data_IF_275555417321
#
_entry.id   IF_275555417321
#
_cell.length_a   1.000
_cell.length_b   1.000
_cell.length_c   1.000
_cell.angle_alpha   90.00
_cell.angle_beta   90.00
_cell.angle_gamma   90.00
#
_symmetry.space_group_name_H-M   'P 1'
#
loop_
_entity.id
_entity.type
_entity.pdbx_description
1 polymer ?
#
# COMPACT_ATOMS: atom_id res chain seq x y z
N UNK A 1 -25.74 1.28 15.15
CA UNK A 1 -25.41 0.68 13.22
C UNK A 1 -25.81 1.95 12.78
N UNK A 2 -26.61 2.55 12.26
CA UNK A 2 -26.88 3.42 10.86
C UNK A 2 -26.24 4.49 10.98
N UNK A 3 -25.21 5.04 12.30
CA UNK A 3 -24.27 5.59 11.78
C UNK A 3 -22.87 5.21 10.86
N UNK A 4 -22.36 4.15 11.85
CA UNK A 4 -21.40 3.27 11.41
C UNK A 4 -21.48 3.22 9.35
N UNK A 5 -23.16 2.76 8.91
CA UNK A 5 -23.19 3.02 7.62
C UNK A 5 -23.09 4.36 7.10
N UNK A 6 -23.16 5.51 7.26
CA UNK A 6 -22.95 6.45 7.13
C UNK A 6 -21.50 7.01 7.25
N UNK A 7 -20.81 6.70 7.82
CA UNK A 7 -19.38 7.10 7.89
C UNK A 7 -18.80 5.66 6.80
N UNK A 8 -19.28 4.60 6.52
CA UNK A 8 -18.88 3.51 4.75
C UNK A 8 -19.34 4.41 3.53
N UNK A 9 -20.50 4.84 4.14
CA UNK A 9 -20.92 5.50 2.36
C UNK A 9 -19.89 6.78 1.98
N UNK A 10 -19.84 7.55 3.28
CA UNK A 10 -19.00 8.68 2.92
C UNK A 10 -17.42 8.20 2.70
N UNK A 11 -17.26 7.00 3.12
CA UNK A 11 -16.02 6.10 2.76
C UNK A 11 -15.51 5.79 1.11
N UNK A 12 -16.98 5.07 0.80
CA UNK A 12 -16.85 4.90 -0.97
C UNK A 12 -17.36 6.34 -1.28
N UNK A 13 -17.79 7.12 -0.58
CA UNK A 13 -17.44 8.26 -1.47
C UNK A 13 -16.16 8.82 -1.82
N UNK A 14 -15.38 8.92 -0.98
CA UNK A 14 -14.02 9.18 -1.27
C UNK A 14 -13.08 8.59 -2.01
N UNK A 15 -13.26 6.98 -1.91
CA UNK A 15 -13.03 6.15 -3.03
C UNK A 15 -13.17 6.36 -4.65
N UNK A 16 -14.61 6.67 -4.59
CA UNK A 16 -14.65 7.47 -6.44
C UNK A 16 -14.06 9.05 -6.25
N UNK A 17 -13.90 9.79 -5.46
CA UNK A 17 -14.15 11.24 -5.93
C UNK A 17 -12.25 11.32 -5.80
N UNK A 18 -11.09 10.29 -5.34
CA UNK A 18 -10.13 10.45 -4.82
C UNK A 18 -9.43 10.29 -6.09
N UNK A 19 -10.35 8.90 -6.72
CA UNK A 19 -9.92 8.19 -8.06
C UNK A 19 -10.46 9.15 -9.00
N UNK A 20 -11.21 9.82 -9.21
CA UNK A 20 -11.45 10.99 -9.73
C UNK A 20 -10.61 12.09 -10.17
N UNK A 21 -10.22 12.83 -9.13
CA UNK A 21 -9.75 13.71 -8.82
C UNK A 21 -7.97 14.19 -8.66
N UNK A 22 -6.87 12.56 -8.21
CA UNK A 22 -6.11 12.58 -8.91
C UNK A 22 -5.86 12.60 -10.37
N UNK A 23 -5.04 13.45 -10.85
CA UNK A 23 -3.99 13.76 -11.96
C UNK A 23 -3.88 12.01 -12.13
N UNK A 24 -3.41 11.54 -13.72
CA UNK A 24 -2.91 10.22 -13.92
C UNK A 24 -1.17 10.70 -13.80
N UNK A 25 -0.87 9.59 -13.01
CA UNK A 25 0.72 9.72 -12.59
C UNK A 25 1.30 10.06 -11.53
N UNK A 26 0.15 10.93 -10.56
CA UNK A 26 0.48 11.54 -9.55
C UNK A 26 0.49 10.47 -8.53
N UNK A 27 -0.37 9.26 -8.61
CA UNK A 27 -0.04 8.48 -7.11
C UNK A 27 1.72 7.66 -6.92
N UNK A 28 1.47 7.06 -6.06
CA UNK A 28 3.08 6.80 -5.67
C UNK A 28 3.61 5.37 -6.58
N UNK A 29 4.28 6.12 -7.45
CA UNK A 29 4.99 5.39 -8.28
C UNK A 29 4.06 4.81 -9.51
N UNK A 30 3.53 5.29 -9.92
CA UNK A 30 2.10 4.67 -10.20
C UNK A 30 2.38 3.81 -11.26
N UNK A 31 3.02 4.98 -12.71
CA UNK A 31 3.17 4.55 -14.06
C UNK A 31 4.04 3.39 -13.94
N UNK A 32 5.09 3.09 -13.19
CA UNK A 32 5.54 1.57 -12.79
C UNK A 32 5.15 0.82 -12.27
N UNK A 33 3.81 1.16 -11.07
CA UNK A 33 3.14 -0.22 -10.97
C UNK A 33 2.09 -0.78 -11.81
N UNK A 34 1.68 0.54 -13.15
CA UNK A 34 1.11 0.41 -14.04
C UNK A 34 1.72 -0.72 -14.85
N UNK A 35 2.80 -0.47 -14.89
CA UNK A 35 3.78 -1.27 -15.58
C UNK A 35 3.88 -2.91 -14.88
N UNK A 36 4.13 -3.08 -14.24
CA UNK A 36 3.74 -3.83 -13.29
C UNK A 36 2.47 -5.05 -14.46
N UNK A 37 1.68 -4.39 -13.84
CA UNK A 37 0.07 -4.79 -14.21
C UNK A 37 0.66 -5.56 -15.64
N UNK A 38 0.99 -4.44 -16.33
CA UNK A 38 1.21 -4.78 -18.06
C UNK A 38 1.71 -5.75 -18.19
N UNK A 39 2.71 -6.02 -17.88
CA UNK A 39 4.06 -6.95 -17.51
C UNK A 39 3.43 -8.25 -17.65
N UNK A 40 2.52 -8.45 -16.68
CA UNK A 40 1.75 -9.76 -16.44
C UNK A 40 0.48 -10.10 -17.45
N UNK A 41 -0.15 -9.00 -17.38
CA UNK A 41 -1.41 -9.16 -18.43
C UNK A 41 -0.57 -9.35 -19.45
N UNK A 42 -0.54 -8.34 -19.97
CA UNK A 42 0.29 -8.81 -21.92
C UNK A 42 1.39 -9.55 -21.97
N UNK A 43 2.84 -9.33 -21.63
CA UNK A 43 3.69 -9.99 -21.66
C UNK A 43 4.12 -10.76 -20.68
N UNK A 44 2.87 -11.89 -20.02
CA UNK A 44 2.69 -12.84 -19.07
C UNK A 44 4.34 -13.07 -18.42
N UNK A 45 4.98 -12.23 -17.72
CA UNK A 45 6.13 -12.37 -17.24
C UNK A 45 6.15 -11.73 -15.67
N UNK A 46 6.63 -12.04 -15.28
CA UNK A 46 7.31 -11.70 -13.95
C UNK A 46 8.05 -10.49 -13.64
N UNK A 47 8.09 -9.19 -13.81
CA UNK A 47 9.30 -8.06 -14.07
C UNK A 47 10.08 -8.46 -13.16
N UNK A 48 11.65 -8.37 -13.37
CA UNK A 48 12.63 -8.25 -13.01
C UNK A 48 13.54 -7.02 -12.87
N UNK A 49 13.90 -7.05 -11.63
CA UNK A 49 14.15 -5.53 -11.59
C UNK A 49 16.06 -4.90 -13.02
N UNK A 50 16.17 -3.91 -13.01
CA UNK A 50 16.81 -3.60 -14.38
C UNK A 50 17.06 -4.08 -15.10
N UNK A 51 15.81 -4.93 -15.75
CA UNK A 51 15.74 -5.58 -17.06
C UNK A 51 14.43 -5.11 -17.47
N UNK A 52 13.29 -5.31 -16.94
CA UNK A 52 11.78 -4.79 -17.23
C UNK A 52 11.72 -3.36 -17.62
N UNK A 53 11.01 -3.24 -18.19
CA UNK A 53 11.18 -2.02 -18.66
C UNK A 53 8.98 -1.73 -18.79
N UNK A 54 9.29 -0.51 -18.84
CA UNK A 54 7.16 -0.06 -18.78
C UNK A 54 7.19 -0.13 -20.19
N UNK A 55 6.01 0.15 -20.97
CA UNK A 55 5.72 0.20 -22.55
C UNK A 55 5.42 1.31 -23.08
N UNK A 56 5.63 1.07 -24.13
CA UNK A 56 6.01 2.45 -25.09
C UNK A 56 4.34 3.55 -25.32
N UNK A 57 3.22 3.40 -24.43
CA UNK A 57 2.28 3.56 -24.26
C UNK A 57 2.12 4.74 -22.48
N UNK A 58 3.17 3.41 -21.55
CA UNK A 58 2.98 4.42 -20.81
C UNK A 58 4.02 5.45 -20.91
N UNK A 59 5.22 5.56 -21.44
CA UNK A 59 6.62 6.50 -21.64
C UNK A 59 5.86 7.45 -22.50
N UNK A 60 5.27 7.27 -23.51
CA UNK A 60 4.45 8.53 -24.49
C UNK A 60 3.46 9.40 -23.25
N UNK A 61 2.69 8.44 -22.55
CA UNK A 61 1.81 9.30 -21.68
C UNK A 61 2.29 10.47 -20.83
N UNK A 62 3.95 9.63 -20.56
CA UNK A 62 4.74 10.86 -19.23
C UNK A 62 5.25 12.24 -19.65
N UNK A 63 5.01 12.12 -21.21
CA UNK A 63 5.26 13.44 -21.91
C UNK A 63 4.56 14.30 -22.51
N UNK A 64 2.76 13.71 -21.96
CA UNK A 64 1.64 14.25 -22.38
C UNK A 64 0.65 15.09 -21.42
N UNK A 65 1.19 14.78 -20.07
CA UNK A 65 0.35 15.00 -18.48
C UNK A 65 1.55 15.50 -18.04
N UNK A 66 0.85 16.91 -16.91
CA UNK A 66 2.16 17.07 -16.00
C UNK A 66 2.51 15.77 -15.17
N UNK A 67 3.93 16.01 -14.97
CA UNK A 67 4.20 15.54 -13.47
C UNK A 67 4.61 15.83 -12.55
N UNK A 68 4.84 15.24 -11.51
CA UNK A 68 5.42 15.71 -9.67
C UNK A 68 6.66 16.54 -10.25
N UNK A 69 7.23 17.28 -9.37
CA UNK A 69 8.55 18.12 -9.94
C UNK A 69 9.58 16.85 -10.05
N UNK A 70 9.78 15.70 -8.78
CA UNK A 70 10.62 14.70 -8.78
C UNK A 70 10.82 13.99 -10.58
N UNK A 71 9.50 13.09 -10.29
CA UNK A 71 9.12 12.59 -11.69
C UNK A 71 9.61 13.20 -13.17
N UNK A 72 9.24 15.09 -13.09
CA UNK A 72 9.73 15.60 -14.16
C UNK A 72 11.06 15.34 -14.14
N UNK A 73 11.92 16.10 -13.30
CA UNK A 73 13.14 15.80 -13.30
C UNK A 73 13.96 14.13 -13.82
N UNK A 74 13.13 13.75 -13.45
CA UNK A 74 13.95 12.22 -13.58
C UNK A 74 13.48 11.59 -15.12
N UNK A 75 12.32 12.47 -15.71
CA UNK A 75 11.92 11.79 -17.21
C UNK A 75 12.01 12.93 -17.99
N UNK A 76 12.85 12.59 -19.31
CA UNK A 76 13.68 13.40 -20.24
C UNK A 76 12.03 14.01 -21.26
N UNK A 77 11.97 15.03 -21.45
CA UNK A 77 10.54 15.24 -22.65
C UNK A 77 9.33 15.34 -21.37
N UNK A 78 9.41 15.27 -20.67
CA UNK A 78 7.61 15.75 -19.76
C UNK A 78 7.93 16.83 -18.98
N UNK A 79 7.01 17.34 -18.41
CA UNK A 79 7.11 18.96 -17.57
C UNK A 79 6.11 18.46 -16.30
N UNK A 80 6.46 19.20 -15.53
CA UNK A 80 6.04 19.38 -14.31
C UNK A 80 4.37 20.52 -14.24
N UNK A 81 4.03 20.38 -13.16
CA UNK A 81 2.25 21.12 -12.60
C UNK A 81 2.68 22.47 -12.98
N UNK A 82 3.67 22.91 -12.28
CA UNK A 82 4.26 24.23 -12.82
C UNK A 82 4.40 24.76 -14.05
N UNK A 83 4.45 24.35 -15.00
CA UNK A 83 5.28 24.40 -15.88
C UNK A 83 3.66 24.33 -16.98
N UNK A 84 3.00 23.11 -16.85
CA UNK A 84 1.63 23.01 -17.27
C UNK A 84 0.71 23.77 -17.21
N UNK A 85 0.91 24.50 -15.95
CA UNK A 85 0.08 26.01 -15.75
C UNK A 85 0.15 26.74 -16.31
N UNK A 86 1.49 27.16 -16.89
CA UNK A 86 1.80 27.92 -18.04
C UNK A 86 1.84 27.37 -19.31
N UNK A 87 1.62 26.31 -20.11
CA UNK A 87 1.21 26.19 -21.27
C UNK A 87 -0.43 26.89 -21.58
N UNK A 88 -0.45 27.41 -23.20
CA UNK A 88 -1.08 27.96 -23.92
C UNK A 88 -2.78 27.10 -23.53
N UNK A 89 -3.84 27.34 -23.83
CA UNK A 89 -5.07 26.18 -23.78
C UNK A 89 -4.72 25.80 -25.22
N UNK A 90 -4.31 26.14 -26.26
CA UNK A 90 -4.21 24.90 -27.34
C UNK A 90 -3.23 24.04 -27.33
N UNK A 91 -1.92 23.94 -26.61
CA UNK A 91 -1.40 23.53 -26.56
C UNK A 91 -1.63 22.14 -25.66
N UNK A 92 -2.34 22.44 -24.36
CA UNK A 92 -3.09 21.57 -22.87
C UNK A 92 -3.93 20.40 -24.10
N UNK A 93 -4.99 21.25 -25.10
CA UNK A 93 -5.94 20.61 -25.83
C UNK A 93 -4.96 19.57 -26.98
N UNK A 94 -4.12 19.99 -27.60
CA UNK A 94 -3.42 19.16 -28.00
C UNK A 94 -2.68 17.92 -27.37
N UNK A 95 -1.86 18.08 -26.60
CA UNK A 95 -1.44 16.87 -25.88
C UNK A 95 -3.02 16.04 -24.93
N UNK A 96 -4.22 16.79 -24.29
CA UNK A 96 -5.24 15.80 -24.41
C UNK A 96 -5.92 15.02 -25.08
N UNK A 97 -5.68 15.98 -26.38
CA UNK A 97 -6.34 14.68 -27.87
C UNK A 97 -5.22 13.70 -27.94
N UNK A 98 -3.83 13.98 -28.26
CA UNK A 98 -2.79 12.70 -28.45
C UNK A 98 -2.93 12.09 -27.08
N UNK A 99 -3.21 12.40 -26.20
CA UNK A 99 -3.18 11.27 -25.15
C UNK A 99 -4.52 10.29 -25.10
N UNK A 100 -5.45 10.74 -25.88
CA UNK A 100 -6.42 10.00 -26.39
C UNK A 100 -6.43 9.48 -26.79
N UNK A 101 -5.28 9.96 -28.03
CA UNK A 101 -5.63 8.88 -29.16
C UNK A 101 -4.46 8.06 -29.44
N UNK A 102 -3.73 7.70 -28.44
CA UNK A 102 -2.70 7.10 -27.98
C UNK A 102 -2.80 5.72 -28.43
N UNK A 103 -2.53 4.97 -29.15
CA UNK A 103 -2.68 3.32 -29.76
C UNK A 103 -2.68 2.10 -28.74
N UNK A 104 -3.25 1.14 -28.45
CA UNK A 104 -3.55 0.30 -27.54
C UNK A 104 -2.32 -0.41 -27.53
N UNK A 105 -2.04 -0.74 -29.32
CA UNK A 105 -0.58 -1.51 -29.86
C UNK A 105 0.46 -1.41 -28.48
N UNK A 106 0.49 -0.24 -28.38
CA UNK A 106 1.16 0.49 -27.79
C UNK A 106 1.78 -0.39 -26.28
N UNK A 107 1.15 -1.11 -25.94
CA UNK A 107 1.00 -1.71 -24.71
C UNK A 107 2.24 -2.85 -25.23
N UNK A 108 1.93 -3.48 -26.14
CA UNK A 108 2.67 -4.88 -26.31
C UNK A 108 4.11 -4.00 -26.93
N UNK A 109 4.82 -2.86 -27.01
CA UNK A 109 5.63 -2.40 -27.15
C UNK A 109 6.08 -2.44 -25.59
N UNK A 110 7.59 -2.58 -26.15
CA UNK A 110 8.91 -1.93 -24.80
C UNK A 110 9.46 -0.84 -24.68
N UNK A 111 9.31 0.34 -24.32
CA UNK A 111 10.07 1.22 -24.27
C UNK A 111 11.67 1.35 -23.81
N UNK A 112 12.27 2.56 -23.58
CA UNK A 112 13.83 2.35 -23.40
C UNK A 112 13.57 2.74 -21.48
N UNK A 113 12.26 2.86 -20.77
CA UNK A 113 12.34 3.28 -19.67
C UNK A 113 12.16 2.16 -18.64
N UNK A 114 13.59 1.90 -17.85
CA UNK A 114 13.13 0.90 -17.06
C UNK A 114 12.03 0.75 -15.89
N UNK A 115 11.39 -0.17 -15.34
CA UNK A 115 10.21 -0.59 -14.23
C UNK A 115 10.69 -0.64 -13.13
N UNK A 116 11.48 0.23 -12.40
CA UNK A 116 12.18 0.70 -10.65
C UNK A 116 11.43 -0.55 -9.93
N UNK A 117 9.89 -0.48 -10.36
CA UNK A 117 8.91 -1.43 -9.30
C UNK A 117 9.24 -2.76 -9.27
N UNK A 118 9.65 -2.74 -10.26
CA UNK A 118 10.03 -4.49 -10.40
C UNK A 118 10.16 -5.79 -9.49
N UNK A 119 10.66 -5.03 -8.21
CA UNK A 119 10.94 -6.21 -7.08
C UNK A 119 9.96 -6.07 -6.48
N UNK A 120 8.60 -5.39 -6.63
CA UNK A 120 7.61 -5.62 -5.57
C UNK A 120 6.73 -7.27 -6.32
N UNK A 121 6.45 -7.15 -4.53
CA UNK A 121 5.94 -8.77 -4.69
C UNK A 121 4.42 -9.07 -5.51
N UNK A 122 3.78 -9.75 -6.29
CA UNK A 122 3.32 -9.76 -7.24
C UNK A 122 1.57 -9.79 -7.23
N UNK A 123 1.08 -10.41 -5.64
CA UNK A 123 -0.63 -10.61 -5.60
C UNK A 123 -1.16 -9.42 -6.01
N UNK A 124 -1.06 -7.83 -5.18
CA UNK A 124 -1.92 -7.00 -5.87
C UNK A 124 -2.00 -6.65 -7.07
N UNK A 125 -0.90 -6.93 -7.95
CA UNK A 125 -1.09 -6.29 -9.49
C UNK A 125 -1.80 -7.83 -10.20
N UNK A 126 -1.27 -8.85 -10.06
CA UNK A 126 -2.23 -10.20 -10.60
C UNK A 126 -3.75 -10.17 -10.01
N UNK A 127 -4.20 -9.39 -8.99
CA UNK A 127 -5.55 -8.93 -8.33
C UNK A 127 -6.22 -8.11 -9.46
N UNK A 128 -5.23 -6.89 -10.29
CA UNK A 128 -5.86 -6.09 -11.13
C UNK A 128 -5.86 -6.24 -12.64
N UNK A 129 -5.17 -7.94 -13.05
CA UNK A 129 -5.22 -8.27 -14.34
C UNK A 129 -6.33 -8.46 -14.64
N UNK A 130 -7.57 -9.18 -14.54
CA UNK A 130 -8.85 -9.48 -15.04
C UNK A 130 -9.32 -8.15 -15.09
N UNK A 131 -9.45 -7.11 -14.65
CA UNK A 131 -10.04 -5.59 -14.74
C UNK A 131 -9.19 -4.51 -16.13
N UNK A 132 -7.88 -5.24 -16.25
CA UNK A 132 -7.01 -4.71 -16.83
C UNK A 132 -6.98 -4.87 -18.10
N UNK A 133 -7.34 -6.48 -18.18
CA UNK A 133 -7.53 -7.08 -19.60
C UNK A 133 -8.98 -6.89 -20.13
N UNK A 134 -10.30 -6.80 -18.96
CA UNK A 134 -11.53 -6.04 -19.73
C UNK A 134 -11.34 -4.80 -20.25
N UNK A 135 -10.34 -3.50 -19.92
CA UNK A 135 -10.27 -2.13 -20.30
C UNK A 135 -9.41 -1.91 -21.50
N UNK A 136 -8.49 -3.29 -22.09
CA UNK A 136 -7.75 -3.57 -22.92
C UNK A 136 -8.10 -2.43 -23.89
N UNK A 137 -9.15 -2.29 -24.67
CA UNK A 137 -9.66 -1.28 -25.76
C UNK A 137 -9.89 -0.02 -25.35
N UNK A 138 -10.01 0.24 -24.05
CA UNK A 138 -9.83 1.61 -23.70
C UNK A 138 -9.15 2.81 -23.67
N UNK A 139 -9.57 3.96 -24.06
CA UNK A 139 -8.53 4.77 -23.89
C UNK A 139 -7.59 4.93 -22.13
N UNK A 140 -6.33 4.86 -22.35
CA UNK A 140 -5.28 4.74 -21.34
C UNK A 140 -5.99 5.63 -19.83
N UNK A 141 -6.69 6.94 -19.81
CA UNK A 141 -7.25 7.28 -18.75
C UNK A 141 -8.45 6.37 -18.17
N UNK A 142 -9.06 6.25 -18.66
CA UNK A 142 -10.26 5.38 -18.47
C UNK A 142 -9.90 3.81 -17.90
N UNK A 143 -9.16 3.55 -18.21
CA UNK A 143 -8.01 2.57 -18.06
C UNK A 143 -7.90 2.38 -16.38
N UNK A 144 -6.87 3.20 -16.23
CA UNK A 144 -6.24 3.63 -15.25
C UNK A 144 -7.11 4.17 -14.16
N UNK A 145 -8.32 4.57 -14.81
CA UNK A 145 -9.20 5.14 -13.60
C UNK A 145 -9.96 3.87 -13.09
N UNK A 146 -10.43 2.77 -14.22
CA UNK A 146 -10.94 1.82 -13.77
C UNK A 146 -10.21 0.57 -12.62
N UNK A 147 -8.93 0.96 -13.27
CA UNK A 147 -8.35 -0.08 -12.00
C UNK A 147 -7.78 0.65 -10.60
N UNK A 148 -8.24 2.13 -10.36
CA UNK A 148 -8.00 2.74 -9.53
C UNK A 148 -9.49 2.81 -8.24
N UNK A 149 -10.85 2.90 -9.56
CA UNK A 149 -11.99 2.26 -8.94
C UNK A 149 -12.06 1.35 -8.06
N UNK A 150 -11.46 0.29 -8.77
CA UNK A 150 -11.50 -1.42 -8.34
C UNK A 150 -10.79 -1.44 -7.24
N UNK A 151 -9.64 -0.81 -7.00
CA UNK A 151 -8.48 -1.25 -5.77
C UNK A 151 -8.75 0.12 -4.84
N UNK A 152 -9.52 0.85 -4.91
CA UNK A 152 -9.77 2.03 -4.17
C UNK A 152 -11.24 1.39 -3.31
N UNK A 153 -11.99 0.91 -4.33
CA UNK A 153 -13.84 0.16 -3.85
C UNK A 153 -13.53 -1.14 -2.92
N UNK A 154 -12.56 -1.80 -3.24
CA UNK A 154 -12.22 -3.15 -2.84
C UNK A 154 -10.91 -3.03 -1.54
N UNK A 155 -10.49 -1.67 -1.08
CA UNK A 155 -9.79 -1.58 -0.21
C UNK A 155 -10.58 -1.26 0.93
N UNK A 156 -11.91 -0.14 0.30
CA UNK A 156 -12.16 0.49 1.04
C UNK A 156 -13.55 -0.34 1.98
N UNK A 157 -13.86 -1.39 1.51
CA UNK A 157 -14.85 -2.78 1.85
C UNK A 157 -13.73 -3.06 2.89
N UNK A 158 -12.75 -4.09 2.00
CA UNK A 158 -12.20 -4.97 3.32
C UNK A 158 -11.73 -3.93 4.67
N UNK A 159 -10.94 -2.75 4.28
CA UNK A 159 -10.81 -1.75 5.55
C UNK A 159 -11.82 -1.70 6.61
N UNK A 160 -12.82 -1.76 5.53
CA UNK A 160 -14.01 -1.12 6.82
C UNK A 160 -14.92 -2.31 7.10
N UNK A 161 -14.52 -3.44 6.86
CA UNK A 161 -15.14 -4.92 7.45
C UNK A 161 -14.09 -5.16 8.74
N UNK A 162 -13.04 -5.35 8.06
CA UNK A 162 -11.84 -5.60 8.91
C UNK A 162 -11.31 -4.69 10.24
N UNK A 163 -11.80 -3.54 10.18
CA UNK A 163 -11.49 -2.73 10.85
C UNK A 163 -12.55 -2.48 11.97
N UNK A 164 -14.05 -2.52 11.84
CA UNK A 164 -15.30 -2.52 12.23
C UNK A 164 -15.15 -4.05 13.46
N UNK A 165 -14.82 -5.00 12.55
CA UNK A 165 -14.85 -6.45 13.66
C UNK A 165 -13.55 -6.20 14.86
N UNK A 166 -12.51 -5.35 13.73
CA UNK A 166 -11.44 -5.76 14.87
C UNK A 166 -11.70 -4.86 16.27
N UNK A 167 -12.05 -3.42 15.74
CA UNK A 167 -12.72 -2.60 16.98
C UNK A 167 -14.01 -3.53 18.02
N UNK A 168 -15.09 -3.80 17.03
CA UNK A 168 -16.12 -4.74 18.13
C UNK A 168 -14.89 -5.92 18.54
N UNK A 169 -14.19 -6.62 18.21
CA UNK A 169 -13.41 -7.72 19.16
C UNK A 169 -12.52 -7.34 20.03
N UNK A 170 -12.10 -5.93 19.63
CA UNK A 170 -11.17 -5.10 20.42
C UNK A 170 -12.31 -4.47 21.76
N UNK A 171 -13.32 -5.20 21.71
CA UNK A 171 -15.09 -4.63 22.84
C UNK A 171 -14.77 -2.84 22.41
N UNK A 172 -14.66 -2.10 21.78
CA UNK A 172 -14.68 -0.72 21.84
C UNK A 172 -16.05 -0.11 21.50
N UNK A 173 -16.11 0.60 22.90
CA UNK A 173 -17.64 1.64 22.64
C UNK A 173 -18.01 1.91 21.21
N UNK A 174 -19.42 2.29 20.84
CA UNK A 174 -19.77 2.41 19.76
C UNK A 174 -19.63 3.69 19.67
N UNK A 175 -19.53 5.01 20.32
CA UNK A 175 -19.06 6.65 19.77
C UNK A 175 -17.51 5.83 19.69
N UNK A 176 -16.12 5.66 20.61
CA UNK A 176 -15.23 5.40 19.76
C UNK A 176 -14.42 4.73 18.48
N UNK A 177 -16.01 3.51 18.42
CA UNK A 177 -15.49 2.92 16.77
C UNK A 177 -15.85 3.83 15.83
N UNK A 178 -16.33 4.45 16.11
CA UNK A 178 -17.31 5.93 15.39
C UNK A 178 -16.00 6.66 15.11
N UNK A 179 -15.34 7.48 15.97
CA UNK A 179 -14.18 7.81 15.80
C UNK A 179 -13.36 7.49 15.13
N UNK A 180 -12.50 6.42 15.59
CA UNK A 180 -11.56 5.54 14.65
C UNK A 180 -12.09 5.10 13.24
N UNK A 181 -13.02 4.73 12.76
CA UNK A 181 -13.77 4.61 11.67
C UNK A 181 -13.32 6.39 10.79
N UNK A 182 -14.16 7.41 11.31
CA UNK A 182 -14.15 8.27 11.00
C UNK A 182 -12.40 9.28 10.60
N UNK A 183 -11.47 8.94 11.82
CA UNK A 183 -10.49 9.31 11.27
C UNK A 183 -9.61 8.62 10.15
N UNK A 184 -9.77 7.32 10.76
CA UNK A 184 -8.86 6.81 9.29
C UNK A 184 -9.63 6.80 7.89
N UNK A 185 -11.01 7.02 7.35
CA UNK A 185 -11.48 7.57 6.25
C UNK A 185 -11.93 8.94 5.67
N UNK A 186 -10.90 10.17 6.60
CA UNK A 186 -10.96 11.17 6.68
C UNK A 186 -9.17 11.33 6.53
N UNK A 187 -8.65 10.33 6.57
CA UNK A 187 -7.08 10.62 6.50
C UNK A 187 -7.26 10.69 5.12
N UNK A 188 -6.47 11.91 4.95
CA UNK A 188 -6.20 11.88 3.41
C UNK A 188 -4.75 11.18 2.64
N UNK A 189 -4.17 11.02 3.55
CA UNK A 189 -2.84 9.97 3.14
C UNK A 189 -3.34 8.54 2.82
N UNK A 190 -4.40 7.98 4.03
CA UNK A 190 -4.96 6.76 3.45
C UNK A 190 -5.27 7.12 1.67
N UNK A 191 -5.91 7.37 1.86
CA UNK A 191 -6.71 7.94 -0.36
C UNK A 191 -5.58 7.86 -1.23
N UNK A 192 -4.69 8.96 -0.64
CA UNK A 192 -3.30 8.76 -1.61
C UNK A 192 -2.60 7.79 -1.47
N UNK A 193 -2.70 6.72 -0.57
CA UNK A 193 -2.12 5.74 -0.70
C UNK A 193 -3.14 4.36 -1.33
N UNK A 194 -4.63 4.45 -1.45
CA UNK A 194 -5.58 3.14 -1.98
C UNK A 194 -5.86 3.58 -3.53
N UNK A 195 -5.80 4.95 -3.84
CA UNK A 195 -7.47 5.49 -5.03
C UNK A 195 -6.11 5.69 -6.62
N UNK A 196 -4.69 5.23 -5.94
CA UNK A 196 -3.93 4.90 -7.35
C UNK A 196 -3.60 3.36 -7.69
N UNK A 197 -3.24 3.18 -8.82
CA UNK A 197 -2.83 2.00 -9.04
C UNK A 197 -1.21 1.75 -7.98
N UNK A 198 -1.53 0.97 -7.66
CA UNK A 198 -0.43 0.15 -6.50
C UNK A 198 -0.43 -0.60 -5.94
N UNK A 199 0.26 -1.29 -5.04
CA UNK A 199 0.35 -2.55 -3.90
C UNK A 199 -0.53 -2.02 -2.55
N UNK A 200 -0.74 -0.58 -2.10
CA UNK A 200 -1.28 -0.63 -1.43
C UNK A 200 -2.73 -0.62 -1.24
N UNK A 201 -3.16 -0.28 -1.72
CA UNK A 201 -5.17 -1.01 -1.99
C UNK A 201 -4.85 -1.97 -1.58
N UNK A 202 -4.14 -3.24 -1.52
CA UNK A 202 -4.57 -4.42 -1.12
C UNK A 202 -3.66 -4.73 0.34
N UNK A 203 -2.61 -4.29 0.35
CA UNK A 203 -1.52 -4.30 1.50
C UNK A 203 -2.06 -3.44 2.82
N UNK A 204 -2.74 -2.64 2.73
CA UNK A 204 -3.58 -1.93 4.31
C UNK A 204 -4.53 -2.52 4.43
N UNK A 205 -5.51 -3.01 3.87
CA UNK A 205 -6.79 -3.63 3.93
C UNK A 205 -5.99 -5.16 4.41
N UNK A 206 -5.58 -5.85 4.04
CA UNK A 206 -4.26 -7.23 4.51
C UNK A 206 -4.03 -6.93 5.45
N UNK A 207 -3.40 -5.83 5.71
CA UNK A 207 -2.82 -5.57 7.44
C UNK A 207 -3.97 -5.64 8.53
N UNK A 208 -5.23 -5.05 8.44
CA UNK A 208 -6.18 -4.91 9.75
C UNK A 208 -7.02 -6.10 9.24
N UNK A 209 -6.96 -7.41 8.34
CA UNK A 209 -7.41 -8.58 7.96
C UNK A 209 -6.23 -9.49 9.02
N UNK A 210 -5.45 -9.61 9.29
CA UNK A 210 -4.17 -9.88 10.07
C UNK A 210 -4.40 -9.18 11.41
N UNK A 211 -4.25 -8.03 11.61
CA UNK A 211 -4.67 -7.68 13.00
C UNK A 211 -6.11 -8.44 13.66
N UNK A 212 -7.32 -8.50 12.98
CA UNK A 212 -8.20 -8.87 13.40
C UNK A 212 -8.42 -10.35 13.25
N UNK A 213 -7.67 -11.40 12.86
CA UNK A 213 -7.77 -12.92 12.88
C UNK A 213 -6.20 -12.79 13.81
N UNK A 214 -5.28 -12.32 13.73
CA UNK A 214 -4.58 -11.94 15.53
C UNK A 214 -5.34 -12.22 16.57
N UNK A 215 -6.34 -10.77 16.91
CA UNK A 215 -6.58 -10.74 18.07
C UNK A 215 -7.66 -11.96 17.72
N UNK A 216 -8.31 -12.66 16.57
CA UNK A 216 -9.25 -13.63 16.72
C UNK A 216 -8.40 -15.02 17.22
N UNK A 217 -7.32 -15.12 16.71
CA UNK A 217 -6.41 -16.16 16.90
C UNK A 217 -6.01 -16.44 18.54
N UNK A 218 -5.67 -15.08 19.08
CA UNK A 218 -5.17 -15.33 20.81
C UNK A 218 -6.33 -15.64 21.75
N UNK A 219 -7.79 -15.19 21.43
CA UNK A 219 -9.01 -15.64 22.45
C UNK A 219 -9.54 -17.17 21.47
N UNK A 220 -9.01 -17.53 21.30
CA UNK A 220 -9.85 -18.73 20.08
C UNK A 220 -8.91 -19.44 20.59
N UNK A 221 -9.02 -21.06 20.67
CA UNK A 221 -8.56 -22.31 20.45
C UNK A 221 -9.13 -23.06 19.40
N UNK A 222 -8.58 -22.97 18.19
CA UNK A 222 -8.75 -23.46 16.96
C UNK A 222 -7.42 -23.12 15.76
N UNK A 223 -7.30 -24.74 15.24
CA UNK A 223 -6.38 -24.46 13.62
C UNK A 223 -7.52 -23.47 12.66
N UNK A 224 -8.28 -23.54 12.64
CA UNK A 224 -8.77 -23.36 11.38
C UNK A 224 -8.61 -21.51 11.37
N UNK A 225 -8.80 -20.82 12.48
CA UNK A 225 -7.90 -19.60 13.05
C UNK A 225 -7.17 -19.56 12.89
N UNK A 226 -5.90 -20.03 12.65
CA UNK A 226 -4.85 -19.66 12.85
C UNK A 226 -4.64 -20.35 11.10
N UNK A 227 -5.28 -20.99 10.74
CA UNK A 227 -5.06 -21.32 9.37
C UNK A 227 -5.58 -20.16 8.39
N UNK A 228 -6.18 -19.11 8.72
CA UNK A 228 -7.18 -17.68 8.31
C UNK A 228 -6.00 -16.80 8.54
N UNK A 229 -5.21 -16.99 9.51
CA UNK A 229 -4.32 -15.93 9.97
C UNK A 229 -2.86 -16.34 8.85
N UNK A 230 -3.13 -17.08 8.62
CA UNK A 230 -1.63 -18.05 7.83
C UNK A 230 -1.86 -17.71 6.87
N UNK A 231 -3.30 -17.63 6.14
CA UNK A 231 -3.55 -17.56 4.31
C UNK A 231 -3.26 -15.88 4.64
N UNK A 232 -3.68 -15.27 5.46
CA UNK A 232 -3.81 -13.75 5.13
C UNK A 232 -2.14 -12.73 5.30
N UNK A 233 -1.50 -13.36 6.25
CA UNK A 233 -0.10 -13.59 6.33
C UNK A 233 0.83 -14.00 5.06
N UNK A 234 0.52 -15.09 4.38
CA UNK A 234 1.06 -15.22 3.21
C UNK A 234 0.66 -14.72 2.26
N UNK A 235 -0.46 -14.18 1.93
CA UNK A 235 -0.89 -13.35 0.80
C UNK A 235 -0.53 -11.69 1.28
N UNK A 236 -0.50 -11.64 2.46
CA UNK A 236 0.91 -9.83 2.71
C UNK A 236 1.68 -10.02 2.58
N UNK A 237 2.44 -10.73 2.26
CA UNK A 237 4.12 -11.17 1.91
C UNK A 237 3.82 -11.03 0.78
N UNK A 238 3.16 -11.69 -0.20
CA UNK A 238 3.27 -11.50 -1.52
C UNK A 238 2.87 -10.52 -2.23
N UNK A 239 1.99 -9.36 -1.20
CA UNK A 239 1.41 -8.11 -1.61
C UNK A 239 2.82 -6.99 -1.26
N UNK A 240 3.68 -6.72 -0.05
CA UNK A 240 4.19 -5.94 0.18
C UNK A 240 5.82 -6.33 1.19
N UNK A 241 6.31 -6.02 1.34
CA UNK A 241 7.80 -6.56 2.32
C UNK A 241 7.30 -6.20 3.86
N UNK A 242 6.64 -5.39 3.44
CA UNK A 242 6.07 -4.66 5.17
C UNK A 242 5.89 -5.75 6.40
N UNK A 243 5.30 -6.82 5.64
CA UNK A 243 4.97 -7.64 5.95
C UNK A 243 5.74 -8.92 6.81
N UNK A 244 6.91 -8.78 6.31
CA UNK A 244 8.21 -9.25 6.88
C UNK A 244 7.84 -8.87 8.51
N UNK A 245 7.67 -7.32 8.96
CA UNK A 245 7.26 -6.94 9.88
C UNK A 245 6.66 -7.73 11.20
N UNK A 246 5.60 -8.21 10.46
CA UNK A 246 4.59 -8.75 11.66
C UNK A 246 5.09 -10.57 11.94
N UNK A 247 5.73 -10.58 10.97
CA UNK A 247 6.50 -12.73 10.89
C UNK A 247 6.83 -12.66 12.84
N UNK A 248 7.53 -11.54 13.59
CA UNK A 248 8.02 -12.05 14.94
C UNK A 248 7.01 -12.32 15.82
N UNK A 249 5.59 -11.25 15.59
CA UNK A 249 4.27 -11.35 15.91
C UNK A 249 3.31 -12.79 16.28
N UNK A 250 3.71 -13.13 14.53
CA UNK A 250 3.11 -14.80 14.02
C UNK A 250 3.81 -15.78 14.60
N UNK A 251 5.10 -15.71 14.54
CA UNK A 251 5.56 -16.93 14.95
C UNK A 251 5.84 -17.07 16.87
N UNK A 252 5.41 -15.81 17.41
CA UNK A 252 5.69 -15.16 18.95
C UNK A 252 4.15 -15.74 19.30
N UNK A 253 3.35 -15.56 18.55
CA UNK A 253 1.72 -16.62 18.59
C UNK A 253 1.93 -18.03 18.38
N UNK A 254 1.91 -18.50 17.58
CA UNK A 254 2.41 -20.01 17.14
C UNK A 254 3.47 -20.56 18.63
N UNK A 255 4.07 -20.06 18.87
CA UNK A 255 4.81 -20.70 19.62
C UNK A 255 4.42 -20.32 21.48
N UNK A 256 3.53 -19.36 21.48
CA UNK A 256 2.45 -19.10 23.04
C UNK A 256 1.62 -20.52 22.80
N UNK A 257 0.85 -20.36 21.61
CA UNK A 257 -0.21 -21.45 21.78
C UNK A 257 0.63 -23.28 21.68
N UNK A 258 1.52 -22.86 21.47
CA UNK A 258 2.33 -24.32 21.45
C UNK A 258 2.77 -24.59 22.85
N UNK A 259 3.43 -23.49 23.29
CA UNK A 259 4.03 -23.64 24.92
C UNK A 259 2.59 -23.96 25.84
N UNK A 260 1.45 -23.12 25.49
CA UNK A 260 0.34 -23.26 26.32
C UNK A 260 -0.44 -24.80 26.08
N UNK A 261 0.33 -25.56 25.08
CA UNK A 261 -0.19 -27.05 24.84
C UNK A 261 -1.74 -27.10 23.75
N UNK A 262 -1.99 -25.75 23.23
CA UNK A 262 -2.84 -25.30 22.73
C UNK A 262 -2.97 -26.01 20.94
N UNK A 263 -1.87 -26.05 20.71
CA UNK A 263 -1.64 -26.61 19.33
C UNK A 263 -0.55 -27.71 19.02
N UNK A 264 -0.45 -28.88 18.10
CA UNK A 264 0.46 -29.92 18.30
C UNK A 264 1.74 -29.34 17.51
N UNK A 265 2.76 -30.26 17.52
CA UNK A 265 3.68 -29.96 16.22
C UNK A 265 3.28 -30.24 15.00
N UNK A 266 2.42 -31.09 14.39
CA UNK A 266 1.89 -31.17 13.08
C UNK A 266 0.99 -30.06 12.54
N UNK A 267 0.56 -29.36 13.44
CA UNK A 267 -0.09 -27.75 13.47
C UNK A 267 0.76 -26.69 13.16
N UNK A 268 1.72 -26.91 13.87
CA UNK A 268 3.08 -25.61 13.28
C UNK A 268 3.81 -25.95 12.34
N UNK A 269 3.94 -27.23 12.25
CA UNK A 269 4.63 -27.76 10.48
C UNK A 269 3.81 -27.20 10.06
N UNK A 270 2.54 -27.27 9.44
CA UNK A 270 1.47 -27.23 8.29
C UNK A 270 1.50 -25.59 8.51
N UNK A 271 1.20 -24.75 9.79
CA UNK A 271 1.26 -23.46 10.03
C UNK A 271 2.41 -22.99 9.59
N UNK A 272 3.42 -23.27 9.73
CA UNK A 272 5.19 -22.59 8.78
C UNK A 272 5.26 -23.08 7.46
N UNK A 273 4.65 -24.02 6.96
CA UNK A 273 4.61 -24.69 5.19
C UNK A 273 4.07 -23.73 4.59
N UNK A 274 2.78 -23.39 4.57
CA UNK A 274 2.01 -22.85 4.30
C UNK A 274 2.88 -21.03 3.43
N UNK A 275 3.14 -20.50 4.43
CA UNK A 275 3.94 -19.18 3.87
C UNK A 275 5.16 -19.35 3.27
N UNK A 276 5.52 -20.45 3.71
CA UNK A 276 7.18 -21.14 3.10
C UNK A 276 6.67 -21.51 1.50
N UNK A 277 5.55 -21.94 0.90
CA UNK A 277 5.25 -22.64 -0.11
C UNK A 277 4.61 -21.43 -0.66
N UNK A 278 3.75 -20.72 -0.47
CA UNK A 278 2.72 -19.51 -0.95
C UNK A 278 3.99 -18.53 -1.41
N UNK A 279 4.73 -18.08 -0.16
CA UNK A 279 5.08 -16.67 -0.19
C UNK A 279 6.60 -17.06 -0.93
N UNK A 280 7.06 -18.19 -0.52
CA UNK A 280 8.68 -18.61 -0.37
C UNK A 280 9.21 -18.30 -1.91
N UNK A 281 8.52 -18.86 -2.66
CA UNK A 281 9.40 -18.77 -3.78
C UNK A 281 9.78 -17.59 -4.56
N UNK A 282 8.89 -16.98 -3.98
CA UNK A 282 9.20 -15.07 -4.54
C UNK A 282 10.08 -14.68 -3.83
N UNK A 283 10.34 -14.90 -2.00
CA UNK A 283 11.40 -14.51 -1.80
C UNK A 283 12.90 -14.89 -2.11
N UNK A 284 12.37 -16.91 -2.66
CA UNK A 284 13.81 -17.13 -2.91
C UNK A 284 14.28 -16.92 -3.93
N UNK A 285 13.64 -16.52 -5.11
CA UNK A 285 13.40 -15.90 -6.44
C UNK A 285 14.44 -14.49 -5.95
N UNK A 286 14.21 -13.56 -5.19
CA UNK A 286 14.86 -12.47 -4.94
C UNK A 286 15.70 -12.61 -4.35
N UNK A 287 15.95 -13.64 -3.41
CA UNK A 287 17.42 -13.91 -2.71
C UNK A 287 18.48 -14.59 -4.12
N UNK A 288 17.73 -15.17 -4.78
CA UNK A 288 18.78 -15.54 -5.84
C UNK A 288 19.33 -14.84 -6.92
N UNK A 289 17.92 -13.68 -6.88
CA UNK A 289 18.66 -12.71 -8.01
C UNK A 289 19.26 -11.47 -7.95
N UNK A 290 19.29 -11.27 -6.87
CA UNK A 290 19.33 -9.94 -6.37
C UNK A 290 20.03 -9.47 -4.87
N UNK A 291 20.66 -11.17 -4.08
CA UNK A 291 21.04 -11.17 -2.72
C UNK A 291 20.58 -10.85 -1.83
N UNK A 292 19.42 -10.30 -1.82
CA UNK A 292 18.52 -9.52 -1.02
C UNK A 292 17.02 -10.37 -0.96
N UNK A 293 16.55 -10.50 0.46
CA UNK A 293 15.08 -11.15 1.26
C UNK A 293 14.10 -10.33 0.24
N UNK A 294 14.28 -8.57 0.63
CA UNK A 294 12.89 -7.91 0.14
C UNK A 294 13.33 -7.56 -1.34
N UNK A 295 14.18 -7.81 -1.67
CA UNK A 295 14.80 -7.55 -3.24
C UNK A 295 14.48 -5.46 -3.02
N UNK A 296 14.87 -5.08 -1.85
CA UNK A 296 14.81 -3.52 -2.19
C UNK A 296 15.78 -2.79 -2.77
N UNK A 297 15.58 -1.52 -3.99
CA UNK A 297 16.61 -1.10 -4.62
C UNK A 297 17.78 -1.23 -3.96
N UNK A 298 18.12 -0.06 -2.68
CA UNK A 298 18.81 -0.38 -1.74
C UNK A 298 20.06 -1.51 -1.91
N UNK A 299 19.14 -2.73 -1.35
CA UNK A 299 19.93 -3.95 -1.09
C UNK A 299 20.40 -4.30 -3.03
N UNK A 300 19.91 -4.13 -4.24
CA UNK A 300 19.62 -4.42 -4.98
C UNK A 300 21.09 -3.92 -6.00
N UNK A 301 21.40 -2.42 -5.27
CA UNK A 301 22.38 -1.58 -5.76
C UNK A 301 23.21 -1.79 -5.02
N UNK A 302 23.40 -3.10 -3.89
CA UNK A 302 24.77 -3.66 -3.45
C UNK A 302 24.93 -3.24 -2.14
N UNK A 303 24.23 -2.39 -1.54
CA UNK A 303 23.88 -2.00 0.10
C UNK A 303 23.67 -3.11 0.95
N UNK A 304 24.82 -3.22 1.40
CA UNK A 304 24.94 -4.82 2.68
C UNK A 304 24.24 -4.79 3.70
N UNK A 305 24.09 -5.62 4.68
CA UNK A 305 23.49 -5.35 5.94
C UNK A 305 24.54 -4.87 6.90
N UNK A 306 26.06 -4.79 6.10
CA UNK A 306 27.73 -4.46 7.14
C UNK A 306 27.34 -2.83 6.77
N UNK A 307 27.01 -2.22 5.84
CA UNK A 307 26.98 -0.96 5.71
C UNK A 307 25.50 -0.33 6.19
N UNK A 308 24.61 -1.06 6.22
CA UNK A 308 22.98 -0.82 7.11
C UNK A 308 23.66 -0.62 8.61
N UNK A 309 24.48 -1.40 8.98
CA UNK A 309 24.76 -1.81 10.57
C UNK A 309 25.67 -0.78 11.15
N UNK A 310 26.92 -0.12 9.97
CA UNK A 310 27.52 0.84 10.17
C UNK A 310 26.82 2.17 9.59
N UNK A 311 26.36 2.50 9.01
CA UNK A 311 25.29 3.24 9.07
C UNK A 311 24.45 4.01 10.55
N UNK A 312 23.86 3.10 10.84
CA UNK A 312 23.26 2.93 12.33
C UNK A 312 23.54 4.42 13.45
N UNK A 313 25.04 4.18 13.52
CA UNK A 313 25.23 5.64 14.64
C UNK A 313 25.39 6.55 14.00
N UNK A 314 25.69 7.15 12.43
CA UNK A 314 25.87 8.31 12.24
C UNK A 314 24.23 8.60 11.42
N UNK A 315 22.68 7.99 11.86
CA UNK A 315 21.24 8.39 11.67
C UNK A 315 21.36 9.65 12.75
N UNK A 316 20.67 10.88 12.22
CA UNK A 316 20.44 11.75 12.85
C UNK A 316 18.56 11.53 13.47
N UNK A 317 19.04 9.88 14.58
CA UNK A 317 17.55 9.36 14.97
C UNK A 317 16.87 10.44 15.15
N UNK A 318 16.95 11.75 16.07
CA UNK A 318 15.92 12.43 16.62
C UNK A 318 14.94 13.12 15.31
N UNK A 319 15.98 13.74 14.51
CA UNK A 319 15.42 14.39 13.24
C UNK A 319 14.73 13.76 12.24
N UNK A 320 15.39 12.42 11.93
CA UNK A 320 14.79 11.31 11.49
C UNK A 320 13.32 11.06 12.15
N UNK A 321 13.17 10.65 12.92
CA UNK A 321 12.53 10.36 13.91
C UNK A 321 10.95 11.29 13.46
N UNK A 322 11.43 12.27 13.76
CA UNK A 322 10.20 13.47 14.14
C UNK A 322 10.14 13.88 12.19
N UNK A 323 10.97 13.70 11.49
CA UNK A 323 10.55 14.00 9.73
C UNK A 323 9.96 12.14 9.48
N UNK A 324 9.90 11.00 9.91
CA UNK A 324 9.06 9.89 9.63
C UNK A 324 7.82 10.07 10.14
N UNK A 325 7.76 10.81 11.13
CA UNK A 325 6.32 11.06 12.09
C UNK A 325 5.91 12.22 11.17
N UNK A 326 5.95 13.02 10.91
CA UNK A 326 5.78 13.88 9.94
C UNK A 326 5.08 13.38 8.18
N UNK A 327 5.67 12.79 8.20
CA UNK A 327 5.42 12.24 6.58
C UNK A 327 4.46 10.96 6.56
N UNK A 328 4.56 9.65 7.92
CA UNK A 328 3.53 9.32 8.12
C UNK A 328 1.83 9.91 8.23
N UNK A 329 2.13 11.06 8.49
CA UNK A 329 0.56 11.70 8.63
C UNK A 329 0.47 12.03 6.78
N UNK A 330 1.57 13.15 6.59
CA UNK A 330 1.20 13.63 5.05
C UNK A 330 2.53 13.44 4.27
N UNK A 331 2.80 12.88 3.04
CA UNK A 331 3.44 12.86 2.47
C UNK A 331 3.29 13.82 0.99
N UNK A 332 2.15 14.12 0.42
CA UNK A 332 1.83 14.89 -0.69
C UNK A 332 2.11 14.03 -1.81
N UNK A 333 2.06 12.70 -1.64
CA UNK A 333 1.84 11.86 -2.93
C UNK A 333 3.42 11.71 -3.53
N UNK A 334 3.44 11.48 -5.11
CA UNK A 334 4.84 11.61 -5.43
C UNK A 334 5.40 13.34 -5.34
N UNK A 335 4.62 14.26 -5.36
CA UNK A 335 5.20 15.43 -5.52
C UNK A 335 5.86 15.48 -4.33
N UNK A 336 5.50 15.08 -2.84
CA UNK A 336 6.27 15.41 -1.58
C UNK A 336 6.05 16.78 -1.11
N UNK A 337 4.39 17.39 -1.78
CA UNK A 337 3.97 18.85 -1.41
C UNK A 337 3.64 18.48 -0.01
N UNK A 338 4.00 18.46 1.12
CA UNK A 338 3.81 18.40 2.68
C UNK A 338 2.96 19.66 2.94
N UNK A 339 1.77 19.40 4.35
CA UNK A 339 1.26 20.38 5.49
C UNK A 339 2.46 21.20 6.05
N UNK A 340 2.06 22.39 6.56
CA UNK A 340 2.55 23.59 7.09
C UNK A 340 3.76 22.62 8.23
N UNK A 341 4.94 22.92 8.78
CA UNK A 341 5.55 22.02 9.81
C UNK A 341 4.71 21.88 10.90
N UNK A 342 3.96 22.96 11.40
CA UNK A 342 2.72 23.40 11.94
C UNK A 342 1.76 22.70 12.26
N UNK A 343 0.80 22.61 11.50
CA UNK A 343 0.22 21.85 11.05
C UNK A 343 0.30 20.26 11.40
N UNK A 344 1.05 20.11 11.07
CA UNK A 344 1.78 18.48 11.41
C UNK A 344 2.03 18.29 12.45
N UNK A 345 2.96 19.34 13.33
CA UNK A 345 3.03 19.68 14.66
C UNK A 345 2.34 19.02 15.11
N UNK A 346 1.11 20.13 15.16
CA UNK A 346 -0.34 19.90 16.18
C UNK A 346 -0.90 18.70 15.89
N UNK A 347 -0.84 18.12 14.85
CA UNK A 347 -1.11 16.59 14.95
C UNK A 347 -0.31 15.77 15.81
N UNK A 348 0.42 15.41 15.59
CA UNK A 348 1.36 14.78 16.21
C UNK A 348 1.36 14.93 17.82
N UNK A 349 1.23 16.80 18.52
CA UNK A 349 0.98 16.39 19.58
C UNK A 349 -0.01 16.28 20.05
N UNK A 350 -0.97 16.79 19.50
CA UNK A 350 -2.55 15.65 19.86
C UNK A 350 -2.59 14.32 20.16
N UNK A 351 -1.66 13.64 18.81
CA UNK A 351 -1.19 12.03 18.90
C UNK A 351 -0.76 11.83 20.09
N UNK A 352 0.58 12.36 20.44
CA UNK A 352 1.33 12.61 21.90
C UNK A 352 0.52 12.37 23.05
N UNK A 353 -0.09 13.33 22.91
CA UNK A 353 -1.33 13.63 24.12
C UNK A 353 -2.12 12.87 24.26
N UNK A 354 -3.16 12.23 23.30
CA UNK A 354 -4.05 11.21 23.42
C UNK A 354 -2.92 9.64 23.98
N UNK A 355 -2.20 9.26 23.20
CA UNK A 355 -1.35 8.64 23.74
C UNK A 355 -0.87 8.72 25.45
N UNK A 356 -0.06 9.38 25.83
CA UNK A 356 -0.11 9.96 27.59
C UNK A 356 -1.25 9.71 27.94
N UNK A 357 -2.49 10.13 27.92
CA UNK A 357 -3.39 10.43 28.36
C UNK A 357 -3.89 8.93 28.69
N UNK A 358 -4.00 8.00 27.40
CA UNK A 358 -4.00 6.82 27.46
C UNK A 358 -3.19 5.88 28.29
N UNK A 359 -1.83 6.21 28.80
CA UNK A 359 -1.10 5.73 29.77
C UNK A 359 -1.51 5.68 30.97
N UNK A 360 -1.46 7.31 31.18
CA UNK A 360 -1.94 7.75 32.36
C UNK A 360 -3.29 6.79 33.11
N UNK A 361 -4.26 6.78 31.95
CA UNK A 361 -5.66 5.90 32.38
C UNK A 361 -5.73 4.32 32.71
N UNK A 362 -4.92 3.99 31.43
CA UNK A 362 -4.93 2.82 31.09
C UNK A 362 -5.04 1.64 32.41
N UNK A 363 -4.53 1.64 33.45
CA UNK A 363 -4.67 0.88 34.98
C UNK A 363 -6.00 1.13 35.50
N UNK A 364 -6.37 2.58 35.06
CA UNK A 364 -7.34 2.78 35.82
C UNK A 364 -9.14 2.25 35.12
N UNK A 365 -8.73 2.09 33.79
CA UNK A 365 -9.59 1.45 32.86
C UNK A 365 -10.14 0.42 33.22
N UNK A 366 -11.37 0.20 34.04
CA UNK A 366 -12.09 -1.18 34.57
C UNK A 366 -12.45 -2.02 33.10
N UNK A 367 -12.81 -3.32 33.67
CA UNK A 367 -13.26 -3.67 32.04
C UNK A 367 -15.01 -3.36 31.76
N UNK A 368 -15.30 -2.66 32.78
CA UNK A 368 -16.55 -1.58 32.31
C UNK A 368 -16.11 -0.43 31.33
N UNK A 369 -15.19 0.29 31.65
CA UNK A 369 -14.41 1.89 31.38
C UNK A 369 -13.65 1.50 30.57
N UNK A 370 -13.35 0.08 29.88
CA UNK A 370 -12.57 -0.18 28.60
C UNK A 370 -13.56 0.12 27.44
N UNK A 371 -14.94 -0.14 27.83
CA UNK A 371 -16.08 0.01 26.49
C UNK A 371 -17.25 1.16 27.25
N UNK A 372 -16.73 2.14 27.74
CA UNK A 372 -17.46 3.62 27.15
C UNK A 372 -16.77 4.46 26.67
#
# INVERSE_FOLDING_TARGET
MKLKHLVFALALTNAVLYSCVLPLWEGFDEPFHFGYVESVSVWHELPVLHQTVVSSQIRKSLTLVPLSWLLSEAIPGSISFQQWFRLSREEKLRRARELASLSPALRSERSELLNYEAQQAPLAYLALVPVDRSSWAMPLRREIFRLRLFGAILATVLLYISLTALLQKLGLPDCFQMGVLVCVFESQMLWASVAHVGNDWLAVPLAFCFLLLLAGSVARNGIASLLALTLIFSAGLLTKAYFLAFAPVFAALIIYKRASGLISWRAIALLGAIPLLVAGPWYARNLIRYGSVSGTQQSAAGIGLGEVWAAIPHIPWLASTVSFARWSLWTGNWSFVSFSRTTLNLELILLCVSFVVYLIFFRRITQAELWM
#
